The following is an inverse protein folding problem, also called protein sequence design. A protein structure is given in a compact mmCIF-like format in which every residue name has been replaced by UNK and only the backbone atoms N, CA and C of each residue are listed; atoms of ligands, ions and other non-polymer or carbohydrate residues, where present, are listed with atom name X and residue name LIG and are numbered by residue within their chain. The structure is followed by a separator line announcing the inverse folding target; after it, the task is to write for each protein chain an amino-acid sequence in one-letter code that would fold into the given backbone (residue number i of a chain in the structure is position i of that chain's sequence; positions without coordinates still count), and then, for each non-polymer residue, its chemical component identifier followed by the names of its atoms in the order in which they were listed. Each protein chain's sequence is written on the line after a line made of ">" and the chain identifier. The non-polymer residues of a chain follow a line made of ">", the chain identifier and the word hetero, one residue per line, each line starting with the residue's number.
data_IF_328083141770
#
_entry.id   IF_328083141770
#
_cell.length_a   1.000
_cell.length_b   1.000
_cell.length_c   1.000
_cell.angle_alpha   90.00
_cell.angle_beta   90.00
_cell.angle_gamma   90.00
#
_symmetry.space_group_name_H-M   'P 1'
#
loop_
_entity.id
_entity.type
_entity.pdbx_description
1 polymer ?
#
# COMPACT_ATOMS: atom_id res chain seq x y z
N UNK A 1 35.29 8.11 -9.51
CA UNK A 1 35.01 7.64 -7.82
C UNK A 1 33.97 7.03 -8.52
N UNK A 2 33.76 5.51 -8.07
CA UNK A 2 32.55 4.24 -8.03
C UNK A 2 31.92 4.74 -6.88
N UNK A 3 30.71 4.95 -6.85
CA UNK A 3 29.74 5.02 -5.79
C UNK A 3 29.57 3.76 -4.87
N UNK A 4 30.04 3.88 -3.73
CA UNK A 4 30.02 2.93 -2.55
C UNK A 4 28.73 1.89 -2.83
N UNK A 5 27.84 2.77 -3.27
CA UNK A 5 26.77 1.85 -3.18
C UNK A 5 26.67 0.70 -4.83
N UNK A 6 27.64 0.71 -5.91
CA UNK A 6 28.10 0.28 -6.62
C UNK A 6 29.01 -1.36 -6.33
N UNK A 7 30.10 -0.97 -5.24
CA UNK A 7 30.78 -1.65 -4.61
C UNK A 7 30.58 -2.53 -3.54
N UNK A 8 29.42 -1.85 -2.83
CA UNK A 8 28.89 -3.17 -1.56
C UNK A 8 27.79 -4.11 -2.09
N UNK A 9 28.75 -5.93 -1.91
CA UNK A 9 28.42 -6.52 -2.47
C UNK A 9 27.10 -6.98 -2.00
N UNK A 10 26.71 -7.12 -0.53
CA UNK A 10 25.35 -7.32 -0.31
C UNK A 10 24.28 -6.78 -0.69
N UNK A 11 24.24 -5.51 -0.87
CA UNK A 11 23.44 -4.08 -1.35
C UNK A 11 23.40 -4.30 -3.13
N UNK A 12 24.64 -5.24 -3.82
CA UNK A 12 24.01 -5.34 -5.37
C UNK A 12 23.40 -6.75 -5.56
N UNK A 13 23.60 -7.51 -4.61
CA UNK A 13 23.16 -8.90 -4.41
C UNK A 13 21.71 -8.96 -4.15
N UNK A 14 20.98 -7.99 -3.13
CA UNK A 14 19.93 -7.54 -2.87
C UNK A 14 19.06 -7.41 -3.61
N UNK A 15 20.07 -5.77 -5.09
CA UNK A 15 19.51 -4.93 -5.80
C UNK A 15 18.89 -6.58 -7.00
N UNK A 16 19.71 -7.29 -7.23
CA UNK A 16 19.40 -8.53 -8.39
C UNK A 16 18.12 -9.46 -7.65
N UNK A 17 17.90 -9.66 -6.15
CA UNK A 17 17.30 -10.14 -5.68
C UNK A 17 15.42 -9.24 -6.21
N UNK A 18 15.63 -8.04 -5.83
CA UNK A 18 14.41 -7.44 -6.11
C UNK A 18 14.28 -6.96 -7.31
N UNK A 19 14.92 -7.16 -8.37
CA UNK A 19 15.20 -7.14 -9.64
C UNK A 19 14.48 -8.71 -10.76
N UNK A 20 15.00 -9.59 -10.02
CA UNK A 20 14.46 -11.12 -10.21
C UNK A 20 12.90 -11.20 -10.06
N UNK A 21 13.02 -10.75 -8.37
CA UNK A 21 11.48 -11.12 -7.93
C UNK A 21 10.67 -9.96 -8.87
N UNK A 22 10.97 -9.16 -9.37
CA UNK A 22 9.93 -8.58 -10.66
C UNK A 22 9.78 -8.97 -11.62
N UNK A 23 10.97 -9.38 -12.19
CA UNK A 23 10.75 -10.42 -13.60
C UNK A 23 9.99 -11.65 -13.24
N UNK A 24 9.92 -12.29 -11.84
CA UNK A 24 9.44 -13.48 -11.86
C UNK A 24 7.93 -13.22 -11.62
N UNK A 25 7.41 -12.00 -10.75
CA UNK A 25 5.84 -11.38 -10.81
C UNK A 25 4.87 -11.24 -11.56
N UNK A 26 6.10 -10.67 -13.17
CA UNK A 26 5.62 -10.25 -14.23
C UNK A 26 5.58 -11.34 -15.19
N UNK A 27 5.99 -12.46 -14.78
CA UNK A 27 6.21 -13.50 -15.74
C UNK A 27 4.81 -14.33 -16.08
N UNK A 28 5.11 -14.85 -16.97
CA UNK A 28 3.24 -15.93 -17.23
C UNK A 28 2.65 -16.82 -16.15
N UNK A 29 3.96 -16.67 -15.12
CA UNK A 29 3.10 -17.59 -14.03
C UNK A 29 4.16 -16.87 -12.72
N UNK A 30 2.76 -15.45 -12.31
CA UNK A 30 3.52 -14.77 -11.51
C UNK A 30 3.73 -15.07 -9.99
N UNK A 31 5.21 -15.85 -9.95
CA UNK A 31 5.71 -16.77 -8.70
C UNK A 31 7.15 -16.54 -8.55
N UNK A 32 7.02 -15.84 -7.12
CA UNK A 32 8.82 -15.80 -6.93
C UNK A 32 9.25 -17.10 -7.14
N UNK A 33 10.26 -17.11 -7.79
CA UNK A 33 11.24 -18.72 -8.58
C UNK A 33 12.01 -18.89 -7.12
N UNK A 34 12.05 -20.54 -7.31
CA UNK A 34 13.29 -20.96 -5.93
C UNK A 34 14.35 -20.23 -6.16
N UNK A 35 15.35 -19.98 -7.54
CA UNK A 35 16.24 -19.31 -7.99
C UNK A 35 16.37 -18.12 -6.92
N UNK A 36 14.80 -17.07 -6.81
CA UNK A 36 15.35 -15.82 -6.77
C UNK A 36 15.39 -15.84 -4.83
N UNK A 37 14.81 -16.88 -4.32
CA UNK A 37 14.76 -17.54 -3.49
C UNK A 37 16.07 -17.63 -2.52
N UNK A 38 16.75 -18.33 -3.66
CA UNK A 38 17.94 -18.96 -3.35
C UNK A 38 19.00 -17.52 -2.93
N UNK A 39 18.78 -17.02 -4.25
CA UNK A 39 19.63 -15.41 -3.82
C UNK A 39 19.68 -14.81 -2.97
N UNK A 40 18.05 -14.73 -2.77
CA UNK A 40 18.00 -13.82 -1.21
C UNK A 40 18.33 -14.74 -0.03
N UNK A 41 18.77 -15.70 -0.40
CA UNK A 41 19.04 -16.41 0.96
C UNK A 41 20.84 -16.16 1.23
N UNK A 42 21.35 -16.40 -0.41
CA UNK A 42 23.04 -15.98 -0.03
C UNK A 42 22.93 -14.12 -0.11
N UNK A 43 22.24 -13.45 -0.33
CA UNK A 43 22.47 -11.98 -0.36
C UNK A 43 22.32 -11.64 1.27
N UNK A 44 21.34 -12.64 2.29
CA UNK A 44 20.68 -12.52 3.40
C UNK A 44 22.25 -12.79 4.12
N UNK A 45 22.92 -14.03 4.09
CA UNK A 45 23.87 -14.34 4.59
C UNK A 45 25.06 -12.89 4.44
N UNK A 46 25.18 -12.55 3.39
CA UNK A 46 26.45 -11.94 3.30
C UNK A 46 26.37 -9.98 4.02
N UNK A 47 24.85 -9.60 3.99
CA UNK A 47 24.06 -8.49 5.25
C UNK A 47 24.50 -9.21 6.27
N UNK A 48 24.30 -10.05 7.28
CA UNK A 48 24.33 -10.46 8.14
C UNK A 48 26.12 -10.40 8.99
N UNK A 49 27.47 -10.91 8.28
CA UNK A 49 28.35 -11.39 8.37
C UNK A 49 28.50 -9.83 8.29
N UNK A 50 28.19 -8.30 7.72
CA UNK A 50 28.42 -6.85 7.59
C UNK A 50 28.25 -6.18 8.73
N UNK A 51 26.95 -6.93 9.17
CA UNK A 51 26.68 -5.93 10.87
C UNK A 51 27.48 -6.26 11.88
N UNK A 52 28.04 -7.54 11.90
CA UNK A 52 29.51 -7.54 12.85
C UNK A 52 30.08 -6.59 12.78
N UNK A 53 30.46 -6.34 11.21
CA UNK A 53 31.46 -5.32 10.87
C UNK A 53 31.30 -3.52 10.90
N UNK A 54 29.84 -3.59 11.09
CA UNK A 54 29.36 -2.58 10.57
C UNK A 54 28.99 -1.89 11.97
N UNK A 55 29.22 -2.63 13.27
CA UNK A 55 28.61 -2.47 14.71
C UNK A 55 30.20 -2.06 15.77
N UNK A 56 31.33 -2.74 14.40
CA UNK A 56 32.56 -2.77 15.74
C UNK A 56 32.95 -1.03 15.56
N UNK A 57 34.10 -0.75 16.65
CA UNK A 57 34.67 0.39 16.92
C UNK A 57 35.21 1.18 16.60
N UNK A 58 35.40 0.31 14.55
CA UNK A 58 36.14 1.17 13.72
C UNK A 58 35.22 1.21 12.70
N UNK A 59 33.59 1.33 12.65
CA UNK A 59 32.30 1.83 11.58
C UNK A 59 32.66 2.74 11.27
N UNK A 60 33.04 3.08 9.71
CA UNK A 60 32.71 3.83 8.82
C UNK A 60 31.20 4.34 8.96
N UNK A 61 30.98 5.19 9.10
CA UNK A 61 29.26 5.89 9.13
C UNK A 61 29.10 5.52 6.99
N UNK A 62 29.57 5.58 6.44
CA UNK A 62 29.40 5.40 4.89
C UNK A 62 28.53 3.78 5.19
N UNK A 63 29.67 2.55 5.13
CA UNK A 63 29.23 1.47 5.01
C UNK A 63 28.52 1.42 6.30
N UNK A 64 28.20 1.60 7.39
CA UNK A 64 26.92 1.32 8.09
C UNK A 64 25.79 2.05 7.51
N UNK A 65 25.62 2.92 6.57
CA UNK A 65 25.07 3.73 5.68
C UNK A 65 23.98 2.68 4.40
N UNK A 66 25.18 2.77 4.13
CA UNK A 66 24.58 1.23 2.75
C UNK A 66 24.29 -0.25 3.07
N UNK A 67 24.65 -0.41 4.56
CA UNK A 67 24.36 -1.91 5.23
C UNK A 67 22.79 -1.43 5.64
N UNK A 68 22.10 -0.01 6.33
CA UNK A 68 21.23 0.18 6.65
C UNK A 68 20.44 0.18 5.29
N UNK A 69 20.66 0.84 3.95
CA UNK A 69 19.86 0.60 2.58
C UNK A 69 19.89 -0.98 2.68
N UNK A 70 20.88 -1.54 2.67
CA UNK A 70 20.81 -3.10 2.12
C UNK A 70 19.46 -3.73 2.90
N UNK A 71 19.77 -4.03 4.21
CA UNK A 71 18.25 -4.28 5.49
C UNK A 71 17.03 -3.58 5.11
N UNK A 72 17.20 -2.21 4.49
CA UNK A 72 15.95 -1.80 4.31
C UNK A 72 15.34 -2.51 2.80
N UNK A 73 16.02 -2.83 1.81
CA UNK A 73 15.57 -3.48 1.26
C UNK A 73 15.60 -5.32 1.11
N UNK A 74 16.14 -5.89 1.81
CA UNK A 74 15.55 -7.00 2.23
C UNK A 74 14.25 -6.88 2.93
N UNK A 75 13.90 -6.22 4.22
CA UNK A 75 12.87 -5.90 5.05
C UNK A 75 11.61 -5.94 3.32
N UNK A 76 11.55 -5.06 2.60
CA UNK A 76 10.99 -4.87 1.46
C UNK A 76 10.75 -5.74 0.45
N UNK A 77 11.62 -6.85 0.55
CA UNK A 77 11.96 -7.96 -0.03
C UNK A 77 10.41 -8.74 0.54
N UNK A 78 11.12 -8.99 1.83
CA UNK A 78 10.49 -10.37 3.06
C UNK A 78 8.71 -10.08 3.33
N UNK A 79 8.62 -8.56 2.75
CA UNK A 79 7.11 -7.97 3.22
C UNK A 79 6.27 -8.37 1.63
N UNK A 80 7.03 -8.35 0.71
CA UNK A 80 6.27 -9.09 -0.30
C UNK A 80 6.38 -10.39 -0.63
N UNK A 81 7.28 -11.24 0.03
CA UNK A 81 7.56 -12.71 -0.18
C UNK A 81 6.45 -13.25 1.07
N UNK A 82 6.07 -12.53 2.32
CA UNK A 82 4.65 -12.59 3.29
C UNK A 82 5.61 -13.80 4.05
N UNK A 83 6.88 -13.77 4.01
CA UNK A 83 8.47 -13.99 5.65
C UNK A 83 8.21 -13.31 6.40
N UNK A 84 7.47 -13.49 7.06
CA UNK A 84 6.88 -12.97 8.48
C UNK A 84 8.43 -13.21 9.49
N UNK A 85 9.07 -14.15 9.22
CA UNK A 85 10.28 -14.81 10.03
C UNK A 85 11.42 -13.81 10.24
N UNK A 86 11.71 -13.64 7.84
CA UNK A 86 12.79 -13.26 7.67
C UNK A 86 12.52 -11.40 7.99
N UNK A 87 11.30 -10.92 7.83
CA UNK A 87 10.80 -9.83 8.15
C UNK A 87 11.32 -9.13 9.77
N UNK A 88 10.43 -10.07 10.96
CA UNK A 88 10.95 -9.55 12.36
C UNK A 88 12.63 -9.51 12.30
N UNK A 89 13.45 -10.75 12.14
CA UNK A 89 14.68 -10.51 11.43
C UNK A 89 15.36 -9.48 11.71
N UNK A 90 14.90 -9.12 9.99
CA UNK A 90 15.32 -7.68 9.50
C UNK A 90 15.02 -6.91 10.00
N UNK A 91 13.68 -6.40 10.49
CA UNK A 91 13.33 -5.23 11.47
C UNK A 91 14.07 -5.11 12.79
N UNK A 92 14.11 -6.19 13.15
CA UNK A 92 15.07 -6.09 14.74
C UNK A 92 16.31 -5.43 14.11
N UNK A 93 17.31 -6.10 13.33
CA UNK A 93 18.15 -5.51 12.70
C UNK A 93 18.85 -4.09 12.62
N UNK A 94 17.79 -3.69 11.62
CA UNK A 94 17.26 -2.30 11.38
C UNK A 94 17.16 -1.43 12.79
N UNK A 95 16.60 -1.79 13.39
CA UNK A 95 16.26 -0.77 14.88
C UNK A 95 17.91 -0.86 15.84
N UNK A 96 18.21 -2.41 16.15
CA UNK A 96 19.79 -2.42 16.15
C UNK A 96 20.81 -1.47 15.84
N UNK A 97 21.07 -1.25 14.47
CA UNK A 97 21.42 -0.40 13.78
C UNK A 97 21.56 0.82 13.87
N UNK A 98 20.21 1.52 14.00
CA UNK A 98 19.56 3.45 14.41
C UNK A 98 20.22 3.03 15.56
N UNK A 99 19.81 2.00 17.16
CA UNK A 99 20.07 2.72 18.24
C UNK A 99 21.94 2.72 18.60
N UNK A 100 22.37 1.99 17.81
CA UNK A 100 23.80 1.74 18.00
C UNK A 100 24.56 3.47 17.40
N UNK A 101 23.65 4.46 16.33
CA UNK A 101 24.44 5.22 15.70
C UNK A 101 23.72 6.45 16.67
N UNK A 102 23.27 5.72 17.56
CA UNK A 102 22.46 7.17 19.04
C UNK A 102 20.88 7.31 18.44
N UNK A 103 20.14 6.69 17.97
CA UNK A 103 18.85 7.20 17.55
C UNK A 103 18.60 7.31 15.95
N UNK A 104 17.32 7.78 15.51
CA UNK A 104 16.85 7.94 14.37
C UNK A 104 17.35 9.36 13.96
N UNK A 105 17.46 10.40 14.77
CA UNK A 105 17.84 11.51 14.77
C UNK A 105 19.22 11.83 13.74
N UNK A 106 19.96 11.04 14.17
CA UNK A 106 21.77 10.63 13.49
C UNK A 106 21.33 10.25 12.15
N UNK A 107 20.49 9.90 11.78
CA UNK A 107 20.29 8.96 10.33
C UNK A 107 20.00 10.43 9.21
N UNK A 108 20.66 10.11 7.98
CA UNK A 108 20.27 10.76 6.55
C UNK A 108 18.58 11.17 6.66
N UNK A 109 18.40 12.13 5.99
CA UNK A 109 16.67 12.87 5.97
C UNK A 109 16.21 11.47 4.77
N UNK A 110 16.54 10.94 3.89
CA UNK A 110 16.01 10.03 2.82
C UNK A 110 16.11 8.77 3.73
N UNK A 111 17.33 8.17 4.56
CA UNK A 111 16.80 7.19 4.83
C UNK A 111 15.28 7.10 6.04
N UNK A 112 15.56 7.99 6.83
CA UNK A 112 14.35 8.29 7.69
C UNK A 112 12.67 8.48 6.66
N UNK A 113 13.01 8.75 5.51
CA UNK A 113 11.80 8.75 4.51
C UNK A 113 12.05 7.27 4.16
N UNK A 114 12.83 6.16 3.67
CA UNK A 114 12.85 4.98 3.13
C UNK A 114 11.73 4.34 4.77
N UNK A 115 12.93 4.49 5.66
CA UNK A 115 11.94 3.65 6.47
C UNK A 115 10.71 4.08 7.03
N UNK A 116 10.20 5.42 7.09
CA UNK A 116 9.00 5.86 6.80
C UNK A 116 8.11 5.29 6.33
N UNK A 117 8.56 4.95 4.67
CA UNK A 117 7.54 4.03 3.80
C UNK A 117 7.57 2.86 4.14
N UNK A 118 8.60 2.55 4.33
CA UNK A 118 8.73 0.88 4.22
C UNK A 118 7.39 0.67 5.65
N UNK A 119 7.65 0.93 6.55
CA UNK A 119 6.77 1.00 7.83
C UNK A 119 5.36 1.34 7.48
N UNK A 120 5.53 2.33 6.97
CA UNK A 120 4.06 2.55 6.25
C UNK A 120 3.11 1.27 5.21
N UNK A 121 3.77 0.23 4.49
CA UNK A 121 3.66 -0.41 4.14
C UNK A 121 2.46 -1.92 4.97
N UNK A 122 3.85 -2.20 6.09
CA UNK A 122 3.48 -2.82 7.32
C UNK A 122 1.30 -3.18 7.77
N UNK A 123 0.87 -2.12 7.67
CA UNK A 123 -0.84 -2.43 8.02
C UNK A 123 -1.53 -2.77 6.57
N UNK A 124 -0.57 -2.49 5.43
CA UNK A 124 -1.72 -2.98 3.94
C UNK A 124 -1.56 -4.67 4.00
N UNK A 125 -0.72 -5.10 4.61
CA UNK A 125 -0.63 -6.53 4.48
C UNK A 125 -1.14 -7.02 6.32
N UNK A 126 -2.18 -7.45 6.54
CA UNK A 126 -3.05 -7.94 7.74
C UNK A 126 -2.31 -8.90 8.31
N UNK A 127 -2.14 -8.98 9.15
CA UNK A 127 -0.89 -10.28 10.16
C UNK A 127 0.54 -10.32 10.25
N UNK A 128 0.88 -9.15 9.55
CA UNK A 128 2.11 -8.98 9.14
C UNK A 128 2.72 -8.06 10.89
N UNK A 129 2.11 -7.43 11.14
CA UNK A 129 2.13 -6.39 12.13
C UNK A 129 1.01 -6.58 13.10
N UNK A 130 0.91 -7.00 14.45
CA UNK A 130 0.15 -6.11 15.49
C UNK A 130 0.53 -4.57 15.57
N UNK A 131 2.07 -4.21 15.12
CA UNK A 131 2.66 -2.96 15.18
C UNK A 131 2.09 -1.97 15.20
N UNK A 132 1.72 -0.83 15.95
CA UNK A 132 1.88 0.18 15.65
C UNK A 132 3.30 1.15 15.01
N UNK A 133 2.65 1.41 13.70
CA UNK A 133 3.86 2.03 13.06
C UNK A 133 4.36 3.31 13.71
N UNK A 134 5.53 3.47 13.70
CA UNK A 134 6.43 4.75 14.43
C UNK A 134 6.00 5.61 13.89
N UNK A 135 5.26 6.57 14.92
CA UNK A 135 4.98 8.12 14.52
C UNK A 135 6.31 9.04 14.06
N UNK A 136 7.14 8.70 13.32
CA UNK A 136 7.84 9.85 12.95
C UNK A 136 7.24 11.44 12.67
N UNK A 137 7.67 11.66 14.00
CA UNK A 137 7.38 13.57 13.68
C UNK A 137 7.78 14.13 12.78
N UNK A 138 7.54 13.95 11.28
CA UNK A 138 7.78 15.03 10.51
C UNK A 138 7.28 15.96 10.67
N UNK A 139 7.81 17.05 11.28
CA UNK A 139 7.94 18.66 11.65
C UNK A 139 7.31 18.96 9.99
N UNK A 140 6.20 19.65 9.72
CA UNK A 140 5.79 19.96 8.50
C UNK A 140 6.45 21.59 8.88
N UNK A 141 7.64 21.76 8.59
CA UNK A 141 8.15 23.52 8.11
C UNK A 141 6.71 23.78 7.45
N UNK A 142 6.19 25.08 8.29
CA UNK A 142 5.09 26.00 7.64
C UNK A 142 5.24 26.55 5.96
N UNK A 143 4.72 25.78 4.78
CA UNK A 143 4.88 26.28 3.42
C UNK A 143 3.34 26.64 3.34
N UNK A 144 3.62 27.92 3.11
CA UNK A 144 1.90 28.53 2.50
C UNK A 144 1.98 28.30 1.53
N UNK A 145 1.44 27.12 0.80
CA UNK A 145 0.81 26.05 -0.81
C UNK A 145 -0.38 27.04 -0.55
N UNK A 146 -0.21 28.14 -1.57
CA UNK A 146 -1.75 28.77 -2.11
C UNK A 146 -1.34 28.02 -3.55
N UNK A 147 -2.57 26.90 -3.36
CA UNK A 147 -3.55 27.28 -4.36
C UNK A 147 -4.68 25.60 -4.17
N UNK A 148 -6.05 25.94 -4.55
CA UNK A 148 -7.40 25.52 -4.05
C UNK A 148 -7.79 24.45 -5.14
N UNK A 149 -7.20 23.23 -4.09
CA UNK A 149 -8.27 21.94 -4.42
C UNK A 149 -8.46 21.58 -2.58
N UNK A 150 -9.64 21.31 -2.94
CA UNK A 150 -10.38 20.37 -1.76
C UNK A 150 -8.72 19.46 -1.01
N UNK A 151 -8.66 19.53 -0.11
CA UNK A 151 -7.46 18.34 0.33
C UNK A 151 -7.38 17.13 0.22
N UNK A 152 -8.65 16.76 -0.33
CA UNK A 152 -9.56 15.49 -0.70
C UNK A 152 -8.49 15.05 -2.03
N UNK A 153 -8.81 15.92 -2.74
CA UNK A 153 -8.42 15.65 -4.06
C UNK A 153 -7.03 15.74 -4.02
N UNK A 154 -6.49 16.76 -3.43
CA UNK A 154 -4.83 16.45 -3.31
C UNK A 154 -3.98 15.34 -3.02
N UNK A 155 -4.68 14.85 -1.98
CA UNK A 155 -4.41 13.55 -1.67
C UNK A 155 -4.55 12.38 -2.24
N UNK A 156 -5.67 12.66 -3.30
CA UNK A 156 -5.47 11.74 -4.54
C UNK A 156 -5.12 12.03 -5.59
N UNK A 157 -4.58 12.85 -5.88
CA UNK A 157 -3.85 13.61 -7.07
C UNK A 157 -2.75 14.63 -7.03
N UNK A 158 -1.88 14.68 -6.00
CA UNK A 158 -0.73 15.27 -5.98
C UNK A 158 0.08 14.92 -7.04
N UNK A 159 0.80 16.13 -7.74
CA UNK A 159 1.59 16.66 -9.06
C UNK A 159 2.83 15.64 -8.70
N UNK A 160 3.09 14.67 -9.48
CA UNK A 160 4.42 13.95 -9.71
C UNK A 160 4.70 14.26 -11.02
N UNK A 161 6.17 15.22 -11.87
CA UNK A 161 6.67 15.07 -12.83
C UNK A 161 5.84 16.07 -13.82
N UNK A 162 5.72 16.17 -15.37
CA UNK A 162 5.62 17.45 -15.97
C UNK A 162 4.27 17.07 -15.73
N UNK A 163 3.90 18.25 -14.86
CA UNK A 163 2.04 18.96 -14.98
C UNK A 163 1.04 19.05 -16.46
N UNK A 164 2.32 19.82 -17.17
CA UNK A 164 2.04 19.81 -19.08
C UNK A 164 1.40 18.67 -19.70
N UNK A 165 1.58 17.67 -19.82
CA UNK A 165 1.71 16.67 -20.22
C UNK A 165 0.18 15.95 -19.75
N UNK A 166 -0.60 16.56 -18.84
CA UNK A 166 -2.09 15.94 -18.39
C UNK A 166 -3.19 17.20 -18.37
N UNK A 167 -2.12 18.16 -18.55
CA UNK A 167 -3.08 19.24 -18.67
C UNK A 167 -4.70 18.78 -19.66
N UNK A 168 -5.62 18.52 -19.33
CA UNK A 168 -6.71 18.04 -20.20
C UNK A 168 -6.98 16.40 -20.28
N UNK A 169 -6.36 15.76 -19.81
CA UNK A 169 -6.26 14.45 -19.79
C UNK A 169 -7.53 13.69 -18.45
N UNK A 170 -7.37 14.63 -17.18
CA UNK A 170 -8.43 14.05 -16.25
C UNK A 170 -9.67 14.44 -16.82
N UNK A 171 -10.62 13.76 -17.08
CA UNK A 171 -11.88 13.35 -17.09
C UNK A 171 -13.02 14.42 -16.32
N UNK A 172 -13.67 14.59 -16.55
CA UNK A 172 -15.04 14.89 -15.30
C UNK A 172 -15.52 13.47 -14.03
N UNK A 173 -15.46 12.53 -15.35
CA UNK A 173 -15.72 10.72 -15.05
C UNK A 173 -14.78 10.79 -14.10
N UNK A 174 -13.68 10.26 -13.97
CA UNK A 174 -12.59 10.97 -13.19
C UNK A 174 -12.75 11.74 -11.95
N UNK A 175 -12.99 12.67 -12.10
CA UNK A 175 -12.97 13.95 -11.02
C UNK A 175 -13.86 13.06 -9.97
N UNK A 176 -15.25 12.84 -10.58
CA UNK A 176 -16.31 12.16 -9.92
C UNK A 176 -15.99 11.06 -8.97
N UNK A 177 -15.42 9.80 -9.57
CA UNK A 177 -14.83 9.24 -8.90
C UNK A 177 -14.21 9.20 -8.17
N UNK A 178 -13.17 10.05 -7.96
CA UNK A 178 -12.58 9.93 -7.13
C UNK A 178 -12.98 10.78 -5.84
N UNK A 179 -13.87 11.53 -6.47
CA UNK A 179 -14.88 12.29 -5.00
C UNK A 179 -15.46 11.39 -4.43
N UNK A 180 -16.12 10.67 -5.17
CA UNK A 180 -17.47 9.56 -4.38
C UNK A 180 -16.54 8.63 -3.93
N UNK A 181 -15.24 8.17 -3.89
CA UNK A 181 -14.60 7.14 -3.47
C UNK A 181 -13.79 7.68 -2.10
N UNK A 182 -13.44 9.01 -2.16
CA UNK A 182 -13.25 9.47 -0.78
C UNK A 182 -14.35 9.71 0.06
N UNK A 183 -15.33 10.33 -0.30
CA UNK A 183 -16.67 9.94 0.65
C UNK A 183 -16.92 8.72 1.25
N UNK A 184 -16.71 7.57 0.24
CA UNK A 184 -16.78 5.89 0.72
C UNK A 184 -15.66 5.83 1.76
N UNK A 185 -14.48 6.35 1.47
CA UNK A 185 -13.60 6.56 2.74
C UNK A 185 -13.92 6.91 4.01
N UNK A 186 -14.01 8.35 4.03
CA UNK A 186 -14.26 9.01 5.05
C UNK A 186 -15.57 8.14 5.92
N UNK A 187 -16.71 7.99 5.30
CA UNK A 187 -17.53 7.37 5.95
C UNK A 187 -17.47 5.65 6.52
N UNK A 188 -16.41 5.31 6.23
CA UNK A 188 -15.72 4.22 6.68
C UNK A 188 -14.92 4.22 8.05
N UNK A 189 -13.71 5.33 7.65
CA UNK A 189 -13.43 5.38 9.19
C UNK A 189 -14.18 6.47 10.37
N UNK A 190 -15.05 7.32 9.71
CA UNK A 190 -16.17 7.78 11.02
C UNK A 190 -16.70 6.81 11.55
N UNK A 191 -17.23 5.74 10.52
CA UNK A 191 -18.16 4.86 11.06
C UNK A 191 -17.30 3.82 12.25
N UNK A 192 -16.31 3.36 11.92
CA UNK A 192 -14.77 2.57 12.55
C UNK A 192 -14.71 3.56 14.09
N UNK A 193 -14.41 4.71 14.13
CA UNK A 193 -14.43 5.47 15.31
C UNK A 193 -14.89 5.83 15.78
N UNK A 194 -16.81 6.04 15.88
CA UNK A 194 -18.13 6.00 16.71
C UNK A 194 -18.09 4.54 17.19
N UNK A 195 -17.96 3.08 15.86
CA UNK A 195 -18.10 1.58 16.70
C UNK A 195 -17.12 1.53 17.84
N UNK A 196 -15.39 1.82 17.86
CA UNK A 196 -14.83 1.86 18.75
C UNK A 196 -15.10 2.70 19.96
N UNK A 197 -15.63 3.75 20.04
CA UNK A 197 -16.16 4.45 21.23
C UNK A 197 -17.24 3.81 22.34
N UNK A 198 -17.45 3.24 23.01
CA UNK A 198 -18.20 2.39 23.61
C UNK A 198 -19.64 3.08 23.60
N UNK A 199 -20.68 2.75 22.87
CA UNK A 199 -22.33 3.72 22.63
C UNK A 199 -23.00 4.11 24.30
N UNK A 200 -22.50 5.35 24.45
CA UNK A 200 -23.23 5.66 25.52
C UNK A 200 -23.99 6.89 25.46
N UNK A 201 -24.68 7.11 24.24
CA UNK A 201 -25.67 7.92 24.29
C UNK A 201 -26.57 7.47 22.71
N UNK A 202 -27.63 8.29 22.63
CA UNK A 202 -28.54 8.10 21.42
C UNK A 202 -28.59 8.23 20.10
N UNK A 203 -27.52 9.60 20.36
CA UNK A 203 -27.01 10.74 19.62
C UNK A 203 -25.99 10.07 18.18
N UNK A 204 -24.75 8.89 19.12
CA UNK A 204 -24.21 8.28 18.53
C UNK A 204 -24.40 6.90 17.90
N UNK A 205 -25.49 6.66 17.96
CA UNK A 205 -26.42 5.75 17.44
C UNK A 205 -27.21 5.86 15.98
N UNK A 206 -27.72 7.32 16.49
CA UNK A 206 -28.75 8.13 15.48
C UNK A 206 -27.45 8.15 14.07
N UNK A 207 -26.24 8.83 14.40
CA UNK A 207 -25.29 9.13 13.85
C UNK A 207 -24.56 7.91 12.57
N UNK A 208 -24.21 6.99 13.91
CA UNK A 208 -23.98 5.34 12.81
C UNK A 208 -25.19 4.98 12.04
N UNK A 209 -26.32 5.30 12.17
CA UNK A 209 -27.28 4.80 10.77
C UNK A 209 -27.25 5.53 10.25
N UNK A 210 -26.83 7.10 10.24
CA UNK A 210 -27.13 7.67 8.92
C UNK A 210 -25.53 7.65 8.52
N UNK A 211 -25.00 7.82 8.80
CA UNK A 211 -23.41 7.18 7.94
C UNK A 211 -23.58 5.82 7.41
N UNK A 212 -24.12 4.82 7.84
CA UNK A 212 -24.45 3.64 7.38
C UNK A 212 -25.83 3.84 5.92
N UNK A 213 -26.57 4.47 6.23
CA UNK A 213 -26.96 4.51 5.07
C UNK A 213 -26.67 5.57 3.70
N UNK A 214 -26.24 6.65 4.14
CA UNK A 214 -25.13 7.37 3.04
C UNK A 214 -23.94 6.32 2.92
N UNK A 215 -23.13 5.20 3.07
CA UNK A 215 -22.43 4.51 2.74
C UNK A 215 -23.04 3.90 1.71
N UNK A 216 -24.28 3.12 2.00
CA UNK A 216 -24.83 2.16 1.62
C UNK A 216 -25.32 2.67 -0.18
N UNK A 217 -25.79 3.65 0.35
CA UNK A 217 -26.61 4.82 -1.24
C UNK A 217 -25.40 5.06 -1.91
N UNK A 218 -24.07 5.51 -1.71
CA UNK A 218 -23.34 5.56 -2.14
C UNK A 218 -23.01 4.69 -3.34
N UNK A 219 -22.48 3.55 -2.67
CA UNK A 219 -21.92 2.39 -2.59
C UNK A 219 -22.94 1.70 -4.15
N UNK A 220 -23.98 1.61 -3.44
CA UNK A 220 -24.87 0.79 -4.39
C UNK A 220 -25.20 1.77 -5.98
N UNK A 221 -25.31 2.99 -5.82
CA UNK A 221 -24.87 3.84 -6.97
C UNK A 221 -23.70 3.66 -7.86
N UNK A 222 -22.56 3.17 -7.05
CA UNK A 222 -21.03 2.85 -7.89
C UNK A 222 -21.25 1.92 -8.53
N UNK A 223 -21.61 0.98 -7.79
CA UNK A 223 -21.75 -0.73 -8.02
C UNK A 223 -22.88 -0.75 -9.36
N UNK A 224 -23.66 -0.14 -9.48
CA UNK A 224 -24.40 0.02 -10.09
C UNK A 224 -23.82 0.66 -11.45
N UNK A 225 -22.73 2.11 -11.64
CA UNK A 225 -22.07 2.21 -12.53
C UNK A 225 -21.41 1.73 -13.44
N UNK A 226 -20.77 0.18 -13.23
CA UNK A 226 -20.42 -1.48 -13.36
C UNK A 226 -21.50 -1.83 -14.10
N UNK A 227 -22.94 -1.93 -13.95
CA UNK A 227 -23.52 -2.38 -14.98
C UNK A 227 -23.93 -1.77 -16.20
N UNK A 228 -23.38 -0.68 -16.05
CA UNK A 228 -23.70 0.48 -17.28
C UNK A 228 -22.65 0.13 -18.17
N UNK A 229 -22.62 -0.50 -19.41
CA UNK A 229 -21.48 -0.91 -20.72
C UNK A 229 -21.02 1.17 -20.70
N UNK A 230 -20.10 0.96 -20.00
CA UNK A 230 -19.53 2.04 -19.95
C UNK A 230 -17.77 2.14 -20.92
N UNK A 231 -18.39 2.75 -22.06
CA UNK A 231 -17.36 2.98 -23.57
C UNK A 231 -16.44 4.13 -22.91
N UNK A 232 -15.86 3.80 -21.85
CA UNK A 232 -14.58 4.78 -21.56
C UNK A 232 -13.36 4.83 -22.18
N UNK A 233 -13.59 5.33 -23.23
CA UNK A 233 -12.42 5.61 -24.20
C UNK A 233 -11.30 6.88 -23.32
N UNK A 234 -10.92 5.87 -22.49
CA UNK A 234 -9.60 6.97 -22.16
C UNK A 234 -8.30 6.19 -22.33
N UNK A 235 -7.33 6.51 -22.93
CA UNK A 235 -5.98 6.04 -23.06
C UNK A 235 -5.24 6.42 -22.16
N UNK A 236 -4.45 6.43 -20.92
CA UNK A 236 -4.70 5.05 -20.36
C UNK A 236 -6.07 4.92 -19.87
N UNK A 237 -6.47 3.40 -19.58
CA UNK A 237 -8.44 3.28 -19.39
C UNK A 237 -8.53 3.99 -17.44
N UNK A 238 -8.15 4.75 -17.25
CA UNK A 238 -7.83 4.99 -15.04
C UNK A 238 -9.56 4.65 -15.15
N UNK A 239 -10.27 5.68 -14.97
CA UNK A 239 -11.82 5.59 -14.70
C UNK A 239 -12.31 3.57 -14.87
N UNK A 240 -11.95 3.05 -15.55
CA UNK A 240 -12.32 1.55 -15.42
C UNK A 240 -11.26 0.77 -14.50
N UNK A 241 -9.88 1.11 -14.20
CA UNK A 241 -9.44 1.33 -12.87
C UNK A 241 -9.57 1.20 -11.82
N UNK A 242 -10.16 2.77 -11.69
CA UNK A 242 -10.77 3.40 -10.34
C UNK A 242 -11.79 2.67 -10.16
N UNK A 243 -13.11 2.09 -10.89
CA UNK A 243 -14.05 1.32 -10.98
C UNK A 243 -14.31 0.27 -10.13
N UNK A 244 -13.01 -0.75 -10.95
CA UNK A 244 -12.83 -1.84 -10.10
C UNK A 244 -11.88 -1.69 -9.30
N UNK A 245 -10.82 -0.71 -8.92
CA UNK A 245 -10.81 -0.86 -7.19
C UNK A 245 -11.59 -0.14 -6.43
N UNK A 246 -12.22 0.82 -6.48
CA UNK A 246 -13.73 1.34 -6.06
C UNK A 246 -14.65 0.26 -5.53
N UNK A 247 -14.76 -0.97 -7.05
CA UNK A 247 -15.54 -2.22 -6.53
C UNK A 247 -15.09 -3.48 -6.07
N UNK A 248 -13.87 -3.29 -5.38
CA UNK A 248 -12.92 -4.28 -4.46
C UNK A 248 -13.39 -3.71 -2.93
N UNK A 249 -13.24 -2.23 -2.93
CA UNK A 249 -13.15 -1.89 -1.72
C UNK A 249 -14.32 -1.48 -0.99
N UNK A 250 -15.86 -1.67 -2.05
CA UNK A 250 -16.70 -1.68 -1.26
C UNK A 250 -17.26 -3.15 -1.03
N UNK A 251 -16.44 -3.99 -1.49
CA UNK A 251 -16.88 -5.73 -1.58
C UNK A 251 -16.26 -5.99 -0.12
N UNK A 252 -17.74 -6.77 0.48
CA UNK A 252 -17.21 -7.28 2.01
C UNK A 252 -16.40 -8.55 1.74
N UNK A 253 -15.28 -8.74 2.76
CA UNK A 253 -14.47 -9.64 2.59
C UNK A 253 -14.16 -10.57 3.06
N UNK A 254 -15.97 -10.77 3.75
CA UNK A 254 -16.48 -12.40 4.16
C UNK A 254 -18.08 -12.62 3.41
N UNK A 255 -18.12 -12.01 2.27
CA UNK A 255 -19.20 -13.03 1.23
C UNK A 255 -19.35 -13.78 0.66
N UNK A 256 -20.40 -13.60 -0.11
CA UNK A 256 -20.90 -14.90 -0.67
C UNK A 256 -20.46 -14.50 -2.27
N UNK A 257 -19.96 -13.49 -2.52
CA UNK A 257 -19.25 -13.10 -3.75
C UNK A 257 -18.12 -13.21 -4.30
N UNK A 258 -17.88 -14.38 -3.54
CA UNK A 258 -16.12 -14.84 -3.65
C UNK A 258 -15.52 -14.81 -5.41
N UNK A 259 -16.75 -15.32 -6.06
CA UNK A 259 -16.57 -15.26 -7.74
C UNK A 259 -16.39 -13.87 -8.36
N UNK A 260 -16.79 -12.62 -7.81
CA UNK A 260 -17.15 -11.63 -8.52
C UNK A 260 -15.78 -10.84 -7.79
N UNK A 261 -15.06 -10.62 -6.53
CA UNK A 261 -13.94 -10.27 -6.08
C UNK A 261 -12.47 -10.72 -6.90
N UNK A 262 -12.70 -12.12 -7.03
CA UNK A 262 -11.65 -12.62 -7.90
C UNK A 262 -11.75 -12.10 -9.74
N UNK A 263 -12.61 -12.18 -10.56
CA UNK A 263 -13.08 -11.42 -11.79
C UNK A 263 -12.55 -10.10 -11.24
N UNK A 264 -12.87 -8.84 -10.28
CA UNK A 264 -12.31 -7.69 -10.35
C UNK A 264 -11.22 -7.59 -10.10
N UNK A 265 -10.14 -7.99 -9.35
CA UNK A 265 -8.71 -8.59 -8.85
C UNK A 265 -8.50 -8.90 -10.41
N UNK A 266 -8.69 -9.47 -10.71
CA UNK A 266 -7.68 -10.14 -12.32
C UNK A 266 -7.98 -9.00 -12.94
N UNK A 267 -9.31 -8.46 -13.26
CA UNK A 267 -9.62 -7.57 -14.58
C UNK A 267 -8.88 -5.79 -13.91
N UNK A 268 -8.63 -5.33 -12.32
CA UNK A 268 -7.80 -4.66 -12.14
C UNK A 268 -6.28 -4.84 -12.55
N UNK A 269 -5.75 -6.03 -12.45
CA UNK A 269 -4.71 -6.59 -12.48
C UNK A 269 -4.06 -5.89 -13.85
N UNK A 270 -4.78 -6.67 -14.75
CA UNK A 270 -4.85 -6.72 -16.04
C UNK A 270 -4.75 -5.48 -16.75
N UNK A 271 -5.67 -4.60 -16.56
CA UNK A 271 -5.84 -2.92 -16.74
C UNK A 271 -4.33 -2.39 -16.30
N UNK A 272 -3.44 -2.28 -14.90
CA UNK A 272 -3.01 -1.73 -15.09
C UNK A 272 -1.38 -2.36 -15.58
N UNK A 273 -1.43 -3.81 -15.86
CA UNK A 273 -0.15 -4.42 -16.49
C UNK A 273 -0.44 -3.55 -18.02
N UNK A 274 -1.05 -3.73 -18.34
CA UNK A 274 -1.52 -3.19 -20.31
C UNK A 274 -1.48 -1.70 -20.60
N UNK A 275 -1.85 -0.83 -19.26
CA UNK A 275 -2.31 0.61 -19.49
C UNK A 275 -0.64 1.39 -19.46
N UNK A 276 0.71 0.79 -19.04
CA UNK A 276 1.43 1.16 -18.86
C UNK A 276 1.27 2.40 -17.69
N UNK A 277 -0.05 2.85 -16.56
CA UNK A 277 -0.04 3.76 -16.19
C UNK A 277 1.23 3.25 -15.14
N UNK A 278 1.75 2.34 -14.87
CA UNK A 278 2.76 1.77 -13.98
C UNK A 278 4.11 2.46 -14.30
N UNK A 279 3.86 2.44 -15.31
CA UNK A 279 5.26 3.26 -15.97
C UNK A 279 4.93 4.77 -16.04
N UNK A 280 3.90 5.11 -16.19
CA UNK A 280 3.78 6.57 -16.16
C UNK A 280 3.22 7.60 -14.57
N UNK A 281 3.99 6.73 -13.83
CA UNK A 281 4.45 7.38 -12.51
C UNK A 281 4.40 8.88 -12.28
N UNK A 282 4.75 9.67 -13.64
CA UNK A 282 4.93 11.00 -13.14
C UNK A 282 3.71 11.79 -13.80
N UNK A 283 2.42 10.74 -13.26
CA UNK A 283 1.21 11.29 -13.72
C UNK A 283 0.71 12.62 -12.18
N UNK A 284 -0.47 12.75 -12.73
CA UNK A 284 -1.09 13.80 -11.57
C UNK A 284 -2.09 13.05 -10.66
N UNK A 285 -2.49 11.67 -11.03
CA UNK A 285 -3.13 10.70 -10.27
C UNK A 285 -2.42 9.45 -9.16
N UNK A 286 -0.83 9.84 -8.76
CA UNK A 286 -0.15 8.66 -8.44
C UNK A 286 -0.49 8.61 -6.98
N UNK A 287 -1.31 8.98 -6.29
CA UNK A 287 -2.53 9.11 -5.02
C UNK A 287 -3.63 7.73 -5.47
N UNK A 288 -3.82 8.47 -6.60
CA UNK A 288 -5.19 7.12 -6.76
C UNK A 288 -4.47 5.98 -7.10
N UNK A 289 -3.20 5.46 -8.09
CA UNK A 289 -2.99 4.46 -8.16
C UNK A 289 -2.12 3.66 -6.78
N UNK A 290 -1.71 4.14 -5.91
CA UNK A 290 -1.56 4.06 -4.68
C UNK A 290 -2.49 3.31 -3.67
N UNK A 291 -3.47 3.42 -3.92
CA UNK A 291 -5.05 3.19 -3.37
C UNK A 291 -5.14 2.14 -4.06
N UNK A 292 -5.22 2.44 -5.30
CA UNK A 292 -5.63 0.96 -6.35
C UNK A 292 -5.06 -0.48 -5.61
N UNK A 293 -3.85 -0.25 -5.55
CA UNK A 293 -2.72 -1.00 -5.36
C UNK A 293 -2.94 -1.88 -4.15
N UNK A 294 -2.75 -1.04 -3.07
CA UNK A 294 -3.22 -1.22 -1.52
C UNK A 294 -4.57 -1.95 -1.29
N UNK A 295 -5.78 -1.64 -2.40
CA UNK A 295 -6.62 -2.17 -2.22
C UNK A 295 -6.86 -3.65 -2.90
N UNK A 296 -5.84 -3.73 -4.10
CA UNK A 296 -6.10 -5.04 -4.47
C UNK A 296 -4.97 -5.63 -3.79
N UNK A 297 -3.96 -5.44 -3.15
CA UNK A 297 -2.94 -6.18 -2.13
C UNK A 297 -3.43 -6.90 -0.73
N UNK A 298 -4.92 -5.72 -0.10
CA UNK A 298 -5.37 -6.52 0.78
C UNK A 298 -6.59 -7.83 0.56
N UNK A 299 -7.30 -7.24 -0.36
CA UNK A 299 -8.66 -8.09 -0.83
C UNK A 299 -7.92 -9.60 -1.59
N UNK A 300 -6.43 -9.51 -2.09
CA UNK A 300 -6.05 -10.66 -2.80
C UNK A 300 -5.66 -11.84 -1.85
N UNK A 301 -5.68 -11.45 -0.81
CA UNK A 301 -5.27 -12.67 0.28
C UNK A 301 -6.30 -13.40 1.43
N UNK A 302 -7.44 -13.05 1.40
CA UNK A 302 -9.01 -12.73 1.34
C UNK A 302 -9.10 -14.25 0.69
N UNK A 303 -9.13 -14.66 -0.21
CA UNK A 303 -9.81 -15.19 -1.24
C UNK A 303 -8.93 -16.44 -1.16
N UNK A 304 -7.85 -16.54 -0.88
CA UNK A 304 -6.79 -17.52 -0.67
C UNK A 304 -7.10 -18.02 0.25
N UNK A 305 -7.01 -17.50 1.59
CA UNK A 305 -7.08 -18.26 2.58
C UNK A 305 -8.21 -18.89 3.19
N UNK A 306 -9.37 -19.52 2.34
CA UNK A 306 -10.37 -19.82 2.68
C UNK A 306 -10.49 -20.97 1.39
N UNK A 307 -9.55 -21.34 0.59
CA UNK A 307 -9.63 -22.28 -0.03
C UNK A 307 -8.33 -23.75 0.19
N UNK A 308 -7.46 -23.04 1.03
CA UNK A 308 -6.66 -24.37 1.14
C UNK A 308 -7.04 -24.15 2.88
N UNK A 309 -7.10 -25.44 3.42
CA UNK A 309 -7.61 -25.49 4.97
C UNK A 309 -6.01 -25.79 5.55
N UNK A 310 -4.95 -25.24 4.78
CA UNK A 310 -3.56 -24.98 5.59
C UNK A 310 -3.42 -23.56 6.16
N UNK A 311 -3.51 -23.25 7.82
CA UNK A 311 -2.91 -22.07 8.56
C UNK A 311 -1.79 -21.52 8.34
N UNK A 312 -0.91 -21.87 6.62
CA UNK A 312 0.80 -22.09 7.00
C UNK A 312 0.76 -21.40 5.56
N UNK A 313 0.82 -19.63 5.99
CA UNK A 313 2.42 -18.83 5.29
C UNK A 313 2.29 -18.98 3.67
N UNK A 314 1.22 -19.39 2.70
CA UNK A 314 1.45 -18.89 1.43
C UNK A 314 0.43 -17.68 1.11
N UNK A 315 1.35 -16.85 1.23
CA UNK A 315 0.72 -15.27 0.14
C UNK A 315 0.38 -15.32 -1.23
N UNK A 316 -0.74 -14.97 -1.59
CA UNK A 316 -1.00 -15.32 -2.95
C UNK A 316 0.25 -14.82 -3.75
N UNK A 317 0.00 -15.25 -5.48
CA UNK A 317 0.94 -14.37 -6.14
C UNK A 317 0.19 -13.02 -6.55
N UNK A 318 -1.08 -12.98 -6.54
CA UNK A 318 -1.63 -11.80 -6.65
C UNK A 318 -1.39 -10.86 -5.95
N UNK A 319 -1.46 -11.35 -4.56
CA UNK A 319 -0.99 -9.85 -3.62
C UNK A 319 0.41 -9.93 -3.78
N UNK A 320 1.53 -10.49 -3.85
CA UNK A 320 2.48 -10.04 -4.05
C UNK A 320 3.11 -9.14 -5.29
N UNK A 321 2.13 -9.33 -6.12
CA UNK A 321 2.10 -8.47 -7.40
C UNK A 321 1.76 -7.24 -6.90
N UNK A 322 0.77 -7.03 -6.63
CA UNK A 322 0.07 -5.51 -6.02
C UNK A 322 1.14 -4.75 -5.03
N UNK A 323 1.49 -5.83 -4.06
CA UNK A 323 2.50 -5.39 -2.79
C UNK A 323 3.48 -4.62 -3.44
N UNK A 324 4.93 -5.18 -4.68
CA UNK A 324 5.39 -4.95 -5.32
C UNK A 324 5.40 -3.46 -6.26
N UNK A 325 4.49 -3.97 -7.20
CA UNK A 325 3.70 -2.71 -7.34
C UNK A 325 4.38 -1.20 -6.78
N UNK A 326 3.02 -1.52 -5.50
CA UNK A 326 2.68 -0.70 -4.42
C UNK A 326 3.90 0.11 -4.08
N UNK A 327 5.54 -0.71 -3.46
CA UNK A 327 6.41 -0.46 -3.02
C UNK A 327 7.36 0.69 -4.29
N UNK A 328 7.21 -0.18 -5.36
CA UNK A 328 7.65 0.68 -6.78
C UNK A 328 7.21 1.56 -6.26
N UNK A 329 5.95 2.27 -6.43
CA UNK A 329 5.48 3.73 -6.56
C UNK A 329 5.68 4.36 -5.71
N UNK A 330 5.43 4.31 -4.50
CA UNK A 330 5.34 4.77 -3.29
C UNK A 330 6.84 5.21 -2.50
N UNK A 331 7.59 4.25 -2.87
CA UNK A 331 8.82 4.40 -2.51
C UNK A 331 10.05 5.64 -3.29
N UNK A 332 9.53 5.80 -4.64
CA UNK A 332 10.15 6.65 -5.56
C UNK A 332 8.99 8.40 -5.08
N UNK A 333 7.95 7.82 -4.92
CA UNK A 333 7.10 9.13 -4.43
C UNK A 333 7.56 9.83 -3.27
N UNK A 334 7.56 9.28 -2.36
CA UNK A 334 7.90 9.50 -1.21
C UNK A 334 9.49 10.44 -0.55
N UNK A 335 10.15 10.33 -2.22
CA UNK A 335 11.37 11.57 -1.94
C UNK A 335 10.86 12.28 -2.47
N UNK A 336 10.14 13.10 -3.22
CA UNK A 336 9.11 14.16 -3.40
C UNK A 336 8.45 14.85 -2.95
N UNK A 337 7.57 14.08 -2.07
CA UNK A 337 6.38 14.40 -0.80
C UNK A 337 6.07 13.04 -0.15
N UNK A 338 6.83 12.88 1.27
CA UNK A 338 6.54 11.15 1.98
C UNK A 338 5.85 11.40 3.28
N UNK A 339 5.25 12.84 3.24
CA UNK A 339 3.97 13.05 4.08
C UNK A 339 2.60 12.97 3.27
N UNK A 340 2.52 13.55 2.48
CA UNK A 340 1.44 12.84 1.46
C UNK A 340 1.32 11.53 1.12
N UNK A 341 2.50 11.35 0.92
CA UNK A 341 2.05 9.37 0.51
C UNK A 341 1.91 8.37 2.19
N UNK A 342 2.57 8.77 2.65
CA UNK A 342 2.36 8.35 4.16
C UNK A 342 0.56 8.19 4.37
N UNK A 343 0.01 9.82 4.50
CA UNK A 343 -1.00 10.44 4.60
C UNK A 343 -2.29 9.56 3.83
N UNK A 344 -1.97 9.03 2.56
CA UNK A 344 -2.66 8.17 1.45
C UNK A 344 -2.75 7.01 2.02
N UNK A 345 -1.52 6.32 2.30
CA UNK A 345 -1.69 5.29 2.77
C UNK A 345 -2.31 4.88 4.18
N UNK A 346 -1.81 5.74 4.81
CA UNK A 346 -3.12 5.84 6.80
C UNK A 346 -4.75 5.74 5.90
N UNK A 347 -4.86 6.44 5.02
CA UNK A 347 -6.02 6.62 5.39
C UNK A 347 -7.03 5.64 4.97
N UNK A 348 -6.34 4.99 3.63
CA UNK A 348 -7.35 3.80 2.72
C UNK A 348 -6.84 2.90 3.62
N UNK A 349 -6.10 2.28 4.28
CA UNK A 349 -6.33 1.41 5.17
C UNK A 349 -7.15 1.40 6.21
N UNK A 350 -7.01 2.74 6.83
CA UNK A 350 -8.37 3.14 7.86
C UNK A 350 -9.40 2.77 7.07
N UNK A 351 -9.58 3.13 5.99
CA UNK A 351 -10.94 3.09 5.27
C UNK A 351 -11.38 1.53 4.87
N UNK A 352 -10.13 0.85 4.55
CA UNK A 352 -10.62 -0.57 4.54
C UNK A 352 -11.24 -1.43 5.67
N UNK A 353 -10.17 -1.12 6.99
CA UNK A 353 -10.92 -1.56 8.19
C UNK A 353 -12.34 -1.05 8.83
N UNK A 354 -12.78 0.21 7.86
CA UNK A 354 -14.55 0.63 8.72
C UNK A 354 -15.05 -0.05 7.57
N UNK A 355 -14.54 -0.47 6.11
CA UNK A 355 -15.33 -1.25 5.29
C UNK A 355 -16.02 -2.58 6.38
N UNK A 356 -15.02 -3.34 6.96
CA UNK A 356 -14.98 -4.61 7.04
C UNK A 356 -15.64 -4.36 8.95
N UNK A 357 -16.03 -3.29 9.08
CA UNK A 357 -16.65 -2.60 10.16
C UNK A 357 -18.06 -2.81 10.04
N UNK A 358 -18.55 -1.59 8.76
CA UNK A 358 -20.08 -1.86 8.08
C UNK A 358 -20.78 -3.19 8.12
N UNK A 359 -19.77 -4.01 7.16
CA UNK A 359 -20.04 -4.94 6.68
C UNK A 359 -20.23 -6.08 7.86
N UNK A 360 -19.77 -6.13 8.73
CA UNK A 360 -20.10 -7.35 9.99
C UNK A 360 -21.20 -7.07 10.32
N UNK A 361 -21.70 -5.75 11.00
CA UNK A 361 -23.04 -5.31 11.45
C UNK A 361 -24.28 -5.96 10.63
N UNK A 362 -24.26 -5.41 9.45
CA UNK A 362 -24.85 -6.23 8.21
C UNK A 362 -25.61 -7.69 8.49
N UNK A 363 -24.44 -8.43 8.51
CA UNK A 363 -24.70 -9.94 9.37
C UNK A 363 -25.23 -10.05 10.69
N UNK A 364 -25.10 -9.34 11.47
CA UNK A 364 -25.85 -9.16 12.58
C UNK A 364 -27.48 -8.62 12.76
N UNK A 365 -27.63 -7.79 11.61
CA UNK A 365 -29.02 -7.12 11.30
C UNK A 365 -29.87 -8.32 10.75
N UNK A 366 -29.71 -9.71 10.49
CA UNK A 366 -30.66 -10.67 9.75
C UNK A 366 -31.37 -11.43 11.14
N UNK A 367 -32.49 -10.63 11.63
CA UNK A 367 -33.14 -10.67 12.78
C UNK A 367 -34.12 -9.81 12.42
N UNK A 368 -34.61 -9.12 12.00
CA UNK A 368 -35.79 -8.33 11.42
C UNK A 368 -36.97 -8.95 11.44
N UNK A 369 -37.37 -9.91 11.76
CA UNK A 369 -38.92 -10.52 11.69
C UNK A 369 -39.77 -9.10 12.37
N UNK A 370 -40.33 -8.24 10.65
CA UNK A 370 -41.72 -7.57 11.00
C UNK A 370 -42.57 -8.22 10.00
#
# INVERSE_FOLDING_TARGET
>A
MIPVTVLHPPLMSIKLVNATAWDDLNGPKPEISALTLFQRDIAENMVLDLIAEATGPNADSANSDVTLISLLSLLSFEIVNGDEVGYLRHKRNIHRLIDMRGGVDTIDVNLKICLLVIYQHEPVIKGFADSVPPSLDFITENETLIMSQPTDFKLMTFERGQAQFWDGKIGLSTIRLLSDFFQLVMLSIQYQQLSNLHPTQNEDMQRRLQIRIQWHFLRDNLIALNSIPVHIETDPPIDQILLYAISLFVSPSFAVDQAAIEEYITKLQSLLQKSNVLHLYHGPLPGALIWCLIIGARKSDETSSRQSGDPLTSVSSTRKWFFMQLIRITCPAALDDPVDVSRNIDMIVAGMDGVDCLARESYRSGMITG
#
